data_IF_375215979405
#
_entry.id   IF_375215979405
#
_cell.length_a   1.000
_cell.length_b   1.000
_cell.length_c   1.000
_cell.angle_alpha   90.00
_cell.angle_beta   90.00
_cell.angle_gamma   90.00
#
_symmetry.space_group_name_H-M   'P 1'
#
loop_
_entity.id
_entity.type
_entity.pdbx_description
1 polymer ?
#
# COMPACT_ATOMS: atom_id res chain seq x y z
N UNK A 1 -13.03 4.73 11.59
CA UNK A 1 -12.65 3.77 10.50
C UNK A 1 -13.47 4.67 9.58
N UNK A 2 -12.74 5.43 8.89
CA UNK A 2 -12.89 6.48 7.85
C UNK A 2 -13.70 5.89 6.65
N UNK A 3 -15.29 6.38 6.14
CA UNK A 3 -15.66 6.28 5.49
C UNK A 3 -15.62 6.54 3.31
N UNK A 4 -15.62 6.02 2.41
CA UNK A 4 -15.11 6.71 1.68
C UNK A 4 -16.90 7.28 0.99
N UNK A 5 -16.92 8.85 1.10
CA UNK A 5 -18.24 9.00 1.36
C UNK A 5 -18.09 10.80 -0.70
N UNK A 6 -19.19 10.59 -1.41
CA UNK A 6 -19.10 11.16 -2.14
C UNK A 6 -18.38 12.39 -2.52
N UNK A 7 -18.58 13.20 -1.53
CA UNK A 7 -17.55 14.67 -1.31
C UNK A 7 -16.11 14.31 -1.34
N UNK A 8 -15.45 13.25 -0.90
CA UNK A 8 -14.33 12.43 -1.06
C UNK A 8 -13.88 12.32 -2.17
N UNK A 9 -14.42 11.57 -3.27
CA UNK A 9 -14.55 11.11 -4.46
C UNK A 9 -14.44 12.43 -5.32
N UNK A 10 -15.49 13.39 -5.04
CA UNK A 10 -15.05 14.71 -5.83
C UNK A 10 -14.21 15.73 -5.57
N UNK A 11 -13.56 15.68 -4.61
CA UNK A 11 -12.54 16.38 -3.66
C UNK A 11 -11.16 15.66 -5.11
N UNK A 12 -11.18 14.41 -5.67
CA UNK A 12 -10.03 13.85 -6.05
C UNK A 12 -8.56 14.07 -5.32
N UNK A 13 -7.98 14.95 -6.25
CA UNK A 13 -6.68 15.40 -6.19
C UNK A 13 -6.30 16.27 -4.92
N UNK A 14 -7.63 17.20 -4.60
CA UNK A 14 -7.36 18.41 -4.06
C UNK A 14 -7.79 17.96 -2.51
N UNK A 15 -8.40 16.54 -2.07
CA UNK A 15 -8.86 15.94 -1.02
C UNK A 15 -7.57 16.33 0.19
N UNK A 16 -7.76 16.68 1.38
CA UNK A 16 -6.86 16.79 2.44
C UNK A 16 -7.63 16.40 3.45
N UNK A 17 -7.11 15.38 4.36
CA UNK A 17 -7.60 14.88 5.39
C UNK A 17 -6.74 14.63 6.66
N UNK A 18 -7.28 15.57 7.57
CA UNK A 18 -6.33 15.98 8.98
C UNK A 18 -6.54 14.41 9.51
N UNK A 19 -5.37 13.88 9.95
CA UNK A 19 -5.03 12.54 11.12
C UNK A 19 -4.67 12.99 12.50
N UNK A 20 -5.29 12.83 13.22
CA UNK A 20 -4.55 13.35 14.81
C UNK A 20 -3.56 12.45 15.18
N UNK A 21 -2.71 13.39 15.84
CA UNK A 21 -1.42 12.77 16.48
C UNK A 21 -1.11 12.87 18.07
N UNK A 22 -2.00 12.90 18.72
CA UNK A 22 -2.40 12.89 19.89
C UNK A 22 -1.13 12.44 20.80
N UNK A 23 -0.60 11.27 20.27
CA UNK A 23 0.40 10.66 21.28
C UNK A 23 2.32 11.97 20.90
N UNK A 24 1.53 13.08 20.35
CA UNK A 24 2.84 13.76 20.05
C UNK A 24 2.11 15.20 21.05
N UNK A 25 1.01 14.82 21.85
CA UNK A 25 0.68 16.21 22.28
C UNK A 25 -0.55 16.63 22.07
N UNK A 26 -1.32 17.29 22.66
CA UNK A 26 -2.57 17.75 21.84
C UNK A 26 -3.13 18.77 21.05
N UNK A 27 -3.49 18.23 19.96
CA UNK A 27 -3.64 19.35 18.62
C UNK A 27 -2.68 19.10 17.53
N UNK A 28 -1.55 18.14 17.78
CA UNK A 28 -0.77 17.42 16.75
C UNK A 28 -1.73 16.85 15.69
N UNK A 29 -1.50 17.47 14.39
CA UNK A 29 -2.04 16.51 13.10
C UNK A 29 -1.28 16.39 11.84
N UNK A 30 -1.80 15.17 11.14
CA UNK A 30 -1.46 14.75 9.94
C UNK A 30 -2.26 15.04 8.88
N UNK A 31 -1.60 15.80 7.74
CA UNK A 31 -2.88 16.27 6.84
C UNK A 31 -2.20 15.35 5.81
N UNK A 32 -3.09 14.68 5.27
CA UNK A 32 -2.71 13.29 4.45
C UNK A 32 -3.87 13.95 2.92
N UNK A 33 -3.08 13.13 1.43
CA UNK A 33 -3.54 13.89 0.41
C UNK A 33 -3.66 12.51 -0.06
N UNK A 34 -4.43 12.33 -0.93
CA UNK A 34 -4.43 11.15 -1.73
C UNK A 34 -3.19 10.34 -3.05
N UNK A 35 -2.14 9.38 -2.97
CA UNK A 35 -1.48 9.33 -3.93
C UNK A 35 -1.81 9.21 -4.88
N UNK A 36 -1.17 9.72 -6.05
CA UNK A 36 -1.18 9.79 -7.80
C UNK A 36 -1.22 7.91 -8.43
N UNK A 37 -1.51 7.96 -9.23
CA UNK A 37 -1.22 7.06 -10.56
C UNK A 37 0.70 6.70 -10.02
N UNK A 38 1.13 7.38 -10.32
CA UNK A 38 2.67 7.15 -10.38
C UNK A 38 3.42 6.43 -8.90
N UNK A 39 2.59 7.24 -7.54
CA UNK A 39 2.76 6.43 -6.78
C UNK A 39 2.61 4.96 -6.42
N UNK A 40 0.68 4.91 -6.99
CA UNK A 40 0.27 3.61 -6.69
C UNK A 40 1.08 2.44 -7.22
N UNK A 41 1.84 3.07 -8.91
CA UNK A 41 2.67 2.14 -10.05
C UNK A 41 4.14 1.99 -9.08
N UNK A 42 4.42 3.32 -8.31
CA UNK A 42 5.90 2.21 -7.77
C UNK A 42 5.82 1.80 -6.15
N UNK A 43 4.79 1.91 -5.71
CA UNK A 43 4.31 1.03 -4.59
C UNK A 43 3.91 -0.15 -4.82
N UNK A 44 3.14 -0.40 -6.10
CA UNK A 44 3.39 -2.16 -6.95
C UNK A 44 4.50 -2.60 -7.41
N UNK A 45 5.24 -2.18 -7.76
CA UNK A 45 6.93 -2.39 -8.03
C UNK A 45 7.33 -2.42 -6.35
N UNK A 46 7.15 -2.26 -5.59
CA UNK A 46 8.01 -2.20 -4.64
C UNK A 46 7.36 -3.61 -3.85
N UNK A 47 6.16 -4.04 -3.87
CA UNK A 47 5.45 -5.09 -3.42
C UNK A 47 5.90 -5.97 -4.21
N UNK A 48 6.37 -5.94 -5.58
CA UNK A 48 7.15 -6.88 -6.42
C UNK A 48 8.19 -7.73 -6.35
N UNK A 49 9.21 -6.39 -6.13
CA UNK A 49 10.36 -6.09 -5.82
C UNK A 49 11.00 -7.66 -4.62
N UNK A 50 10.04 -7.75 -3.98
CA UNK A 50 10.34 -8.40 -2.92
C UNK A 50 9.78 -9.90 -2.89
N UNK A 51 8.92 -10.32 -3.77
CA UNK A 51 8.22 -11.73 -4.26
C UNK A 51 9.45 -12.13 -4.29
N UNK A 52 10.30 -13.08 -3.69
CA UNK A 52 11.48 -14.24 -3.93
C UNK A 52 10.58 -15.44 -3.97
N UNK A 53 10.75 -16.38 -4.75
CA UNK A 53 10.52 -17.40 -4.81
C UNK A 53 11.79 -18.15 -3.83
N UNK A 54 11.02 -19.46 -2.62
CA UNK A 54 12.12 -19.83 -1.90
C UNK A 54 12.65 -20.96 -2.95
N UNK A 55 14.05 -21.10 -2.62
CA UNK A 55 14.93 -21.26 -3.56
C UNK A 55 15.20 -20.47 -4.70
N UNK A 56 15.22 -19.67 -5.62
CA UNK A 56 15.84 -18.83 -6.39
C UNK A 56 16.45 -17.36 -6.24
N UNK A 57 17.81 -17.26 -6.30
CA UNK A 57 18.54 -15.80 -6.18
C UNK A 57 18.02 -14.49 -6.69
N UNK A 58 17.01 -15.00 -7.99
CA UNK A 58 16.05 -13.96 -8.74
C UNK A 58 14.91 -14.17 -8.36
N UNK A 59 14.28 -12.40 -8.70
CA UNK A 59 12.70 -12.61 -9.26
C UNK A 59 12.24 -12.99 -10.50
N UNK A 60 12.12 -14.36 -10.28
CA UNK A 60 11.50 -15.06 -11.86
C UNK A 60 9.99 -14.76 -11.74
N UNK A 61 9.50 -13.62 -11.60
CA UNK A 61 8.38 -13.84 -12.19
C UNK A 61 7.13 -14.74 -12.91
N UNK A 62 7.94 -14.84 -14.25
CA UNK A 62 7.49 -15.63 -15.20
C UNK A 62 7.55 -17.04 -14.34
N UNK A 63 8.46 -17.74 -13.75
CA UNK A 63 8.50 -18.65 -12.64
C UNK A 63 7.07 -18.96 -11.77
N UNK A 64 7.02 -17.81 -10.91
CA UNK A 64 5.29 -17.61 -10.64
C UNK A 64 4.28 -18.14 -11.48
N UNK A 65 4.02 -17.77 -12.42
CA UNK A 65 3.25 -17.99 -13.47
C UNK A 65 3.27 -19.62 -14.67
N UNK A 66 4.12 -20.51 -14.33
CA UNK A 66 4.32 -21.57 -14.82
C UNK A 66 3.01 -22.49 -14.52
N UNK A 67 2.44 -22.99 -15.60
CA UNK A 67 0.90 -23.54 -15.54
C UNK A 67 -0.18 -22.68 -15.47
N UNK A 68 0.11 -21.48 -15.21
CA UNK A 68 -0.94 -20.51 -15.67
C UNK A 68 -1.90 -20.21 -14.39
N UNK A 69 -1.39 -19.74 -13.47
CA UNK A 69 -1.22 -19.43 -11.94
C UNK A 69 -0.60 -19.25 -11.05
N UNK A 70 0.18 -17.90 -10.20
CA UNK A 70 0.68 -17.86 -9.23
C UNK A 70 0.42 -19.30 -8.00
N UNK A 71 1.75 -20.09 -8.06
CA UNK A 71 1.88 -21.14 -7.24
C UNK A 71 2.68 -20.38 -5.52
N UNK A 72 1.81 -19.94 -4.69
CA UNK A 72 1.95 -19.41 -3.40
C UNK A 72 2.71 -20.22 -2.60
N UNK A 73 3.41 -21.31 -2.79
CA UNK A 73 3.93 -22.28 -1.97
C UNK A 73 5.24 -21.70 -2.11
N UNK A 74 5.49 -20.99 -3.19
CA UNK A 74 6.63 -21.38 -3.53
C UNK A 74 6.94 -19.77 -2.78
N UNK A 75 6.47 -18.92 -2.29
CA UNK A 75 6.86 -17.48 -2.10
C UNK A 75 7.25 -17.36 -0.51
N UNK A 76 8.29 -16.86 -0.68
CA UNK A 76 8.87 -16.27 1.26
C UNK A 76 7.98 -15.67 1.16
N UNK A 77 7.38 -15.99 2.54
CA UNK A 77 6.33 -15.39 3.03
C UNK A 77 7.01 -13.71 4.19
N UNK A 78 8.35 -14.00 4.58
CA UNK A 78 8.91 -12.90 5.20
C UNK A 78 9.44 -12.50 4.08
N UNK A 79 9.70 -12.53 2.89
CA UNK A 79 10.17 -11.48 1.75
C UNK A 79 8.83 -11.24 0.93
N UNK A 80 7.99 -11.43 0.84
CA UNK A 80 6.40 -10.64 0.56
C UNK A 80 5.98 -9.73 1.58
N UNK A 81 6.10 -9.98 2.87
CA UNK A 81 5.79 -9.11 3.94
C UNK A 81 6.73 -8.12 4.24
N UNK A 82 7.85 -8.14 3.87
CA UNK A 82 9.13 -7.21 3.81
C UNK A 82 8.39 -6.00 2.25
N UNK A 83 8.07 -6.76 1.40
CA UNK A 83 7.67 -6.14 0.04
C UNK A 83 6.68 -5.17 0.41
N UNK A 84 5.71 -6.03 1.31
CA UNK A 84 4.28 -4.90 1.84
C UNK A 84 4.77 -3.84 2.17
N UNK A 85 5.37 -3.96 3.58
CA UNK A 85 5.57 -2.53 4.21
C UNK A 85 6.45 -2.12 3.78
N UNK A 86 7.47 -2.26 2.98
CA UNK A 86 7.99 -1.24 2.10
C UNK A 86 7.41 -0.21 1.15
N UNK A 87 6.33 -0.92 0.25
CA UNK A 87 5.09 -0.61 -0.49
C UNK A 87 4.33 0.66 0.80
N UNK A 88 3.99 0.33 1.84
CA UNK A 88 3.04 0.67 2.97
C UNK A 88 3.74 2.21 3.52
N UNK A 89 4.82 1.81 3.11
CA UNK A 89 5.65 3.23 4.06
C UNK A 89 5.93 4.09 2.70
N UNK A 90 6.37 4.15 1.56
CA UNK A 90 6.51 4.40 0.82
C UNK A 90 5.17 5.40 0.25
N UNK A 91 4.26 4.58 0.10
CA UNK A 91 2.99 5.67 -0.05
C UNK A 91 2.42 6.38 1.28
N UNK A 92 2.62 6.20 2.28
CA UNK A 92 2.51 7.37 3.46
C UNK A 92 3.43 8.36 3.04
N UNK A 93 4.21 7.82 3.13
CA UNK A 93 5.51 8.99 2.42
C UNK A 93 5.19 10.37 1.22
N UNK A 94 4.25 9.63 0.33
CA UNK A 94 4.09 10.52 -1.09
C UNK A 94 2.64 11.13 -0.40
N UNK A 95 1.55 10.65 0.56
CA UNK A 95 0.67 10.86 0.78
C UNK A 95 0.91 12.41 1.65
N UNK A 96 1.80 12.26 2.53
CA UNK A 96 2.41 13.15 3.88
C UNK A 96 2.76 14.14 2.95
N UNK A 97 3.67 14.00 1.70
CA UNK A 97 4.10 14.99 1.09
C UNK A 97 3.32 15.81 0.56
N UNK A 98 2.94 15.33 0.15
CA UNK A 98 1.41 16.25 -0.61
C UNK A 98 0.69 17.12 0.39
N UNK A 99 0.19 16.02 1.33
CA UNK A 99 -1.08 16.84 2.39
C UNK A 99 -0.18 18.05 3.07
N UNK A 100 0.87 17.78 3.52
CA UNK A 100 1.96 18.74 4.16
C UNK A 100 2.33 19.79 3.42
N UNK A 101 2.39 19.51 1.87
CA UNK A 101 3.68 20.27 1.44
C UNK A 101 4.80 20.34 1.60
N UNK A 102 6.05 19.71 2.09
CA UNK A 102 7.16 19.30 2.26
C UNK A 102 7.44 18.15 1.44
N UNK A 103 8.61 17.75 2.02
CA UNK A 103 8.83 16.46 1.20
C UNK A 103 8.99 15.59 2.83
N UNK A 104 8.23 14.49 2.41
CA UNK A 104 8.51 13.90 3.80
C UNK A 104 9.36 11.79 3.21
N UNK A 105 10.22 11.78 3.58
CA UNK A 105 10.74 9.94 3.13
C UNK A 105 10.48 9.17 4.09
N UNK A 106 10.86 7.90 3.64
CA UNK A 106 10.47 6.40 3.86
C UNK A 106 11.23 6.39 5.72
N UNK A 107 12.07 6.99 5.89
CA UNK A 107 13.17 7.06 6.92
C UNK A 107 11.99 7.84 7.90
N UNK A 108 11.69 9.37 7.35
CA UNK A 108 10.87 9.94 8.68
C UNK A 108 9.88 9.06 9.04
N UNK A 109 9.13 8.34 7.89
CA UNK A 109 7.41 7.66 7.80
C UNK A 109 8.19 6.79 8.85
N UNK A 110 9.23 5.92 9.07
CA UNK A 110 9.81 4.45 10.17
C UNK A 110 9.65 5.39 11.46
N UNK A 111 10.09 6.60 11.50
CA UNK A 111 9.83 7.40 12.68
C UNK A 111 8.70 7.61 13.12
N UNK A 112 7.97 7.98 12.50
CA UNK A 112 6.49 8.03 13.39
C UNK A 112 5.90 6.65 14.24
N UNK A 113 5.16 7.46 15.38
CA UNK A 113 4.54 6.13 15.96
C UNK A 113 3.82 5.04 15.75
N UNK A 114 4.20 4.38 15.68
CA UNK A 114 3.12 2.94 15.22
C UNK A 114 1.93 2.80 15.25
N UNK A 115 1.35 3.82 16.50
CA UNK A 115 -0.40 4.01 16.61
C UNK A 115 -0.76 5.00 15.37
N UNK A 116 0.49 6.25 15.61
CA UNK A 116 -0.13 7.20 14.68
C UNK A 116 0.01 6.68 13.07
N UNK A 117 1.23 5.35 13.12
CA UNK A 117 1.55 5.36 11.81
C UNK A 117 0.37 4.73 11.09
N UNK A 118 -0.05 3.62 12.21
CA UNK A 118 -1.46 2.93 12.07
C UNK A 118 -2.57 3.83 11.49
N UNK A 119 -2.66 4.74 12.23
CA UNK A 119 -4.05 5.74 11.58
C UNK A 119 -3.93 6.03 10.18
N UNK A 120 -2.57 6.87 9.71
CA UNK A 120 -1.78 7.22 8.98
C UNK A 120 -2.42 6.57 7.59
N UNK A 121 -1.90 5.03 7.92
CA UNK A 121 -1.89 4.24 7.15
C UNK A 121 -3.66 3.53 6.31
N UNK A 122 -4.28 3.54 7.38
CA UNK A 122 -5.57 3.40 7.60
C UNK A 122 -6.30 3.93 6.57
N UNK A 123 -5.58 5.65 6.60
CA UNK A 123 -6.78 6.60 5.99
C UNK A 123 -6.07 7.03 5.03
N UNK A 124 -4.59 6.52 4.20
CA UNK A 124 -3.89 6.12 2.73
C UNK A 124 -4.52 4.89 1.91
N UNK A 125 -4.93 3.70 2.64
CA UNK A 125 -5.25 2.56 2.46
C UNK A 125 -7.00 2.73 1.70
N UNK A 126 -7.46 3.47 2.90
CA UNK A 126 -8.95 4.11 2.35
C UNK A 126 -9.40 4.72 1.10
N UNK A 127 -8.61 5.88 0.97
CA UNK A 127 -8.72 6.63 -0.44
C UNK A 127 -7.82 6.18 -1.71
N UNK A 128 -6.68 5.21 -1.07
CA UNK A 128 -6.10 5.01 -2.62
C UNK A 128 -7.15 3.59 -2.89
N UNK A 129 -7.18 2.44 -1.69
CA UNK A 129 -7.82 1.37 -1.87
C UNK A 129 -7.10 -0.08 -2.25
N UNK A 130 -5.30 0.68 -1.89
CA UNK A 130 -4.60 -0.78 -2.57
C UNK A 130 -4.44 -1.77 -1.66
N UNK A 131 -5.30 -1.98 -0.42
CA UNK A 131 -5.38 -3.50 -0.41
C UNK A 131 -6.73 -4.27 -0.91
N UNK A 132 -7.42 -3.32 -1.00
CA UNK A 132 -8.49 -3.87 -1.60
C UNK A 132 -8.32 -4.65 -3.06
N UNK A 133 -7.52 -3.75 -3.79
CA UNK A 133 -7.04 -4.17 -5.14
C UNK A 133 -6.15 -4.92 -5.06
N UNK A 134 -5.44 -5.40 -3.97
CA UNK A 134 -4.66 -6.58 -3.97
C UNK A 134 -5.82 -7.77 -3.73
N UNK A 135 -6.48 -7.64 -2.87
CA UNK A 135 -7.65 -8.74 -2.90
C UNK A 135 -8.25 -9.07 -3.96
N UNK A 136 -8.61 -8.14 -4.55
CA UNK A 136 -9.61 -8.33 -6.00
C UNK A 136 -8.37 -9.24 -6.73
N UNK A 137 -7.58 -8.81 -7.03
CA UNK A 137 -6.58 -9.60 -7.84
C UNK A 137 -6.49 -10.96 -7.50
N UNK A 138 -6.30 -10.98 -6.31
CA UNK A 138 -6.30 -12.69 -5.98
C UNK A 138 -7.50 -13.17 -6.09
N UNK A 139 -8.65 -12.94 -5.83
CA UNK A 139 -10.01 -13.32 -6.06
C UNK A 139 -10.43 -13.79 -7.80
N UNK A 140 -9.93 -12.94 -8.50
CA UNK A 140 -9.04 -13.14 -9.61
C UNK A 140 -9.26 -13.95 -10.06
N UNK A 141 -8.00 -14.08 -9.80
CA UNK A 141 -7.22 -15.05 -9.99
C UNK A 141 -7.95 -16.54 -9.54
N UNK A 142 -8.34 -16.70 -8.35
CA UNK A 142 -9.29 -17.98 -7.95
C UNK A 142 -10.54 -18.43 -8.93
N UNK A 143 -10.55 -17.57 -9.25
CA UNK A 143 -11.98 -17.42 -10.29
C UNK A 143 -12.27 -17.81 -11.98
N UNK A 144 -10.67 -17.29 -12.33
CA UNK A 144 -10.44 -17.78 -13.42
C UNK A 144 -9.75 -19.08 -13.29
N UNK A 145 -9.03 -19.80 -12.05
CA UNK A 145 -8.72 -21.34 -11.77
C UNK A 145 -9.97 -21.92 -12.11
N UNK A 146 -11.42 -21.40 -11.25
CA UNK A 146 -12.47 -23.18 -11.67
C UNK A 146 -12.93 -22.63 -12.54
N UNK A 147 -12.88 -21.85 -13.43
CA UNK A 147 -13.50 -21.85 -14.99
C UNK A 147 -12.99 -22.96 -15.85
N UNK A 148 -11.62 -23.27 -15.71
CA UNK A 148 -10.90 -24.07 -16.32
C UNK A 148 -11.50 -25.72 -16.20
N UNK A 149 -12.79 -25.63 -15.84
CA UNK A 149 -12.98 -27.63 -15.54
C UNK A 149 -14.10 -27.71 -16.54
#
# INVERSE_FOLDING_TARGET
MLKVTREIVLKGSDLRIEVSADEYGEGHVFVVAPPDTGDMAEARALRLKHLAIKGSAEVDVNRLFEGGGIDLSKIDLASAQRGLDEARFHLVAQALSKGQGEQWTVEDVKRIKPEVFSRIWETVDTISGFSSEAEEQIKGFRRARKGKR
#
